data_IF_838459235131
#
_entry.id   IF_838459235131
#
_cell.length_a   1.000
_cell.length_b   1.000
_cell.length_c   1.000
_cell.angle_alpha   90.00
_cell.angle_beta   90.00
_cell.angle_gamma   90.00
#
_symmetry.space_group_name_H-M   'P 1'
#
loop_
_entity.id
_entity.type
_entity.pdbx_description
1 polymer ?
#
# COMPACT_ATOMS: atom_id res chain seq x y z
N UNK A 1 4.37 16.63 13.04
CA UNK A 1 3.08 16.62 11.92
C UNK A 1 2.31 15.20 12.36
N UNK A 2 1.02 15.54 12.94
CA UNK A 2 -0.25 14.57 13.54
C UNK A 2 -0.21 13.35 12.61
N UNK A 3 -0.25 12.22 13.92
CA UNK A 3 -0.70 10.88 13.64
C UNK A 3 -1.96 10.52 12.81
N UNK A 4 -2.79 11.80 12.65
CA UNK A 4 -4.26 11.66 12.24
C UNK A 4 -4.32 11.86 10.44
N UNK A 5 -3.23 12.66 10.64
CA UNK A 5 -3.27 12.54 8.72
C UNK A 5 -2.78 11.48 7.81
N UNK A 6 -2.14 10.51 8.85
CA UNK A 6 -1.59 9.38 7.95
C UNK A 6 -2.59 7.88 7.68
N UNK A 7 -3.00 8.40 8.79
CA UNK A 7 -4.38 7.13 9.14
C UNK A 7 -5.49 7.57 7.77
N UNK A 8 -5.82 9.18 8.02
CA UNK A 8 -6.39 9.09 6.51
C UNK A 8 -6.12 8.93 5.31
N UNK A 9 -4.91 9.56 5.51
CA UNK A 9 -4.13 9.14 4.16
C UNK A 9 -4.25 7.75 3.15
N UNK A 10 -4.00 6.38 4.29
CA UNK A 10 -3.72 5.59 4.00
C UNK A 10 -5.05 5.01 3.57
N UNK A 11 -6.08 5.53 4.17
CA UNK A 11 -7.30 5.33 3.84
C UNK A 11 -8.05 5.76 2.07
N UNK A 12 -7.77 6.53 2.27
CA UNK A 12 -7.90 7.85 0.85
C UNK A 12 -7.04 7.02 0.04
N UNK A 13 -5.59 6.24 0.18
CA UNK A 13 -4.78 5.91 -0.98
C UNK A 13 -5.36 4.67 -1.17
N UNK A 14 -5.98 3.73 -0.66
CA UNK A 14 -6.14 2.28 -0.56
C UNK A 14 -7.49 2.55 -1.48
N UNK A 15 -8.56 3.32 -0.60
CA UNK A 15 -10.37 3.32 -1.56
C UNK A 15 -10.05 4.10 -2.70
N UNK A 16 -9.67 5.31 -2.78
CA UNK A 16 -9.54 6.17 -3.73
C UNK A 16 -8.57 5.93 -5.26
N UNK A 17 -7.29 5.37 -4.61
CA UNK A 17 -6.43 5.87 -5.48
C UNK A 17 -5.90 4.01 -6.24
N UNK A 18 -6.13 3.04 -4.91
CA UNK A 18 -6.06 1.98 -5.61
C UNK A 18 -7.42 1.30 -5.62
N UNK A 19 -8.46 1.61 -5.14
CA UNK A 19 -9.61 0.93 -5.47
C UNK A 19 -10.05 -0.28 -4.59
N UNK A 20 -8.73 -0.23 -3.22
CA UNK A 20 -9.53 -1.68 -3.07
C UNK A 20 -9.97 -1.70 -1.97
N UNK A 21 -11.13 -2.06 -1.09
CA UNK A 21 -12.03 -2.03 -0.03
C UNK A 21 -11.35 -2.69 1.07
N UNK A 22 -11.24 -1.77 2.32
CA UNK A 22 -10.80 -2.30 3.36
C UNK A 22 -11.28 -3.11 3.97
N UNK A 23 -10.43 -3.78 4.34
CA UNK A 23 -11.03 -5.17 5.46
C UNK A 23 -10.73 -5.24 6.98
N UNK A 24 -10.03 -4.80 7.24
CA UNK A 24 -9.29 -3.95 8.87
C UNK A 24 -8.14 -3.10 8.72
N UNK A 25 -8.44 -2.11 9.85
CA UNK A 25 -7.31 -0.66 9.35
C UNK A 25 -7.11 -1.07 11.20
N UNK A 26 -5.86 -0.99 11.54
CA UNK A 26 -4.73 -1.01 12.47
C UNK A 26 -3.59 0.14 12.67
N UNK A 27 -4.16 1.65 13.12
CA UNK A 27 -3.43 2.49 13.29
C UNK A 27 -3.32 3.46 12.09
N UNK A 28 -1.82 2.82 11.22
CA UNK A 28 -1.88 3.07 10.20
C UNK A 28 -1.57 1.58 9.13
N UNK A 29 -2.03 1.03 9.58
CA UNK A 29 -2.06 -0.60 8.85
C UNK A 29 -3.24 -0.36 8.24
N UNK A 30 -3.38 -0.80 7.05
CA UNK A 30 -4.68 -1.24 6.43
C UNK A 30 -4.61 -2.63 5.32
N UNK A 31 -5.25 -3.39 5.86
CA UNK A 31 -5.53 -4.14 5.47
C UNK A 31 -6.37 -4.77 4.36
N UNK A 32 -6.17 -4.95 3.43
CA UNK A 32 -7.23 -5.86 1.83
C UNK A 32 -6.90 -7.11 1.85
N UNK A 33 -8.12 -7.95 2.22
CA UNK A 33 -8.53 -9.10 1.65
C UNK A 33 -8.64 -9.49 0.34
N UNK A 34 -7.84 -9.89 -0.36
CA UNK A 34 -8.24 -10.15 -2.25
C UNK A 34 -7.19 -11.04 -2.52
N UNK A 35 -8.23 -11.98 -3.39
CA UNK A 35 -6.98 -13.50 -3.57
C UNK A 35 -6.53 -13.12 -5.01
N UNK A 36 -5.00 -12.55 -5.22
CA UNK A 36 -4.41 -12.42 -6.88
C UNK A 36 -3.10 -12.94 -6.38
N UNK A 37 -2.70 -12.54 -7.88
CA UNK A 37 -1.44 -13.63 -7.55
C UNK A 37 -0.30 -12.19 -7.48
N UNK A 38 0.68 -12.11 -7.01
CA UNK A 38 2.23 -11.51 -7.05
C UNK A 38 2.14 -10.31 -8.30
N UNK A 39 1.96 -10.79 -9.22
CA UNK A 39 1.98 -10.27 -10.47
C UNK A 39 0.91 -9.51 -10.60
N UNK A 40 -0.55 -9.96 -10.33
CA UNK A 40 -1.42 -9.11 -10.38
C UNK A 40 -1.31 -7.88 -9.91
N UNK A 41 -1.22 -8.11 -8.26
CA UNK A 41 -1.13 -6.74 -7.77
C UNK A 41 -0.05 -6.20 -7.80
N UNK A 42 1.05 -6.20 -8.48
CA UNK A 42 2.57 -5.09 -9.04
C UNK A 42 2.03 -4.63 -10.07
N UNK A 43 0.88 -5.21 -11.70
CA UNK A 43 0.63 -4.60 -12.07
C UNK A 43 -0.52 -3.76 -11.96
N UNK A 44 -1.52 -3.75 -11.02
CA UNK A 44 -2.56 -3.56 -10.55
C UNK A 44 -2.38 -1.86 -10.04
N UNK A 45 -0.93 -2.26 -9.09
CA UNK A 45 -0.65 -0.86 -8.52
C UNK A 45 0.00 0.19 -9.46
N UNK A 46 0.92 -0.57 -10.58
CA UNK A 46 1.75 -0.04 -11.24
C UNK A 46 0.75 1.03 -12.12
N UNK A 47 -0.37 0.44 -12.82
CA UNK A 47 -1.82 1.09 -13.44
C UNK A 47 -2.27 1.91 -12.59
N UNK A 48 -2.72 1.81 -11.46
CA UNK A 48 -3.21 2.86 -10.54
C UNK A 48 -2.44 3.90 -10.67
N UNK A 49 -1.06 3.96 -10.14
CA UNK A 49 -0.06 5.00 -9.71
C UNK A 49 0.54 5.64 -10.94
N UNK A 50 0.35 4.93 -12.20
CA UNK A 50 1.01 5.43 -13.29
C UNK A 50 2.60 5.28 -13.01
N UNK A 51 3.18 4.18 -11.94
CA UNK A 51 4.49 4.37 -11.76
C UNK A 51 5.45 3.96 -13.19
N UNK A 52 6.30 4.63 -13.18
CA UNK A 52 7.69 4.33 -14.35
C UNK A 52 8.42 3.12 -13.81
N UNK A 53 8.79 3.04 -12.16
CA UNK A 53 9.31 2.11 -11.11
C UNK A 53 8.54 1.78 -10.04
N UNK A 54 8.39 0.40 -9.70
CA UNK A 54 7.98 -0.26 -8.97
C UNK A 54 9.40 -1.35 -8.26
N UNK A 55 9.44 -0.94 -7.47
CA UNK A 55 10.24 -1.48 -6.51
C UNK A 55 9.34 -3.12 -5.66
N UNK A 56 9.78 -3.99 -5.91
CA UNK A 56 9.42 -5.18 -5.79
C UNK A 56 10.18 -6.41 -5.03
N UNK A 57 9.98 -6.67 -3.73
CA UNK A 57 10.56 -7.85 -3.61
C UNK A 57 10.10 -9.24 -3.51
N UNK A 58 9.63 -9.88 -3.99
CA UNK A 58 9.30 -11.18 -4.04
C UNK A 58 9.71 -12.58 -2.96
N UNK A 59 10.05 -12.61 -2.59
CA UNK A 59 9.87 -13.93 -1.30
C UNK A 59 9.40 -15.42 -1.76
N UNK A 60 9.06 -15.75 -3.29
CA UNK A 60 8.14 -16.84 -4.08
C UNK A 60 6.75 -16.95 -3.51
N UNK A 61 6.01 -16.03 -2.99
CA UNK A 61 4.58 -16.14 -2.79
C UNK A 61 4.01 -15.90 -4.06
N UNK A 62 3.49 -16.69 -5.07
CA UNK A 62 2.55 -16.64 -5.79
C UNK A 62 1.49 -16.20 -5.81
N UNK A 63 1.09 -16.48 -4.59
CA UNK A 63 -0.66 -16.03 -4.44
C UNK A 63 -0.79 -15.43 -3.01
N UNK A 64 -1.44 -14.00 -3.36
CA UNK A 64 -1.90 -13.17 -1.66
C UNK A 64 -2.62 -13.26 -1.48
N UNK A 65 -3.10 -13.49 -0.52
CA UNK A 65 -4.71 -13.35 0.03
C UNK A 65 -4.54 -12.45 0.52
N UNK A 66 -4.39 -11.76 1.32
CA UNK A 66 -3.73 -10.46 2.29
C UNK A 66 -2.97 -9.81 2.42
N UNK A 67 -3.16 -8.58 2.03
CA UNK A 67 -2.09 -7.02 1.48
C UNK A 67 -2.66 -5.96 2.51
N UNK A 68 -0.93 -5.97 3.45
CA UNK A 68 -1.29 -4.56 4.26
C UNK A 68 -0.65 -3.44 3.25
N UNK A 69 -1.06 -2.53 3.74
CA UNK A 69 -0.89 -1.34 3.41
C UNK A 69 -0.61 -0.23 3.78
N UNK A 70 0.54 0.65 3.62
CA UNK A 70 0.93 1.83 4.70
C UNK A 70 1.85 2.72 3.75
N UNK A 71 1.14 3.78 3.65
CA UNK A 71 1.48 5.08 2.90
C UNK A 71 2.21 6.28 4.62
N UNK A 72 3.45 5.76 3.81
CA UNK A 72 4.48 6.38 4.73
C UNK A 72 6.10 5.70 5.17
N UNK A 73 6.74 6.42 6.20
CA UNK A 73 8.10 5.29 6.80
C UNK A 73 7.77 4.22 7.41
N UNK A 74 7.28 3.40 7.40
CA UNK A 74 6.24 2.50 7.99
C UNK A 74 6.59 1.00 7.64
N UNK A 75 8.50 1.37 7.30
CA UNK A 75 9.50 0.13 6.99
C UNK A 75 9.68 -0.83 8.10
N UNK A 76 9.64 0.03 9.68
CA UNK A 76 10.30 -0.46 10.83
C UNK A 76 9.05 -1.51 11.18
N UNK A 77 7.26 -1.60 10.40
CA UNK A 77 6.28 -1.98 11.15
C UNK A 77 6.34 -3.46 10.15
N UNK A 78 7.03 -3.58 9.08
CA UNK A 78 7.53 -4.70 8.23
C UNK A 78 7.39 -5.95 9.53
N UNK A 79 8.29 -6.04 10.65
CA UNK A 79 8.09 -6.84 11.20
C UNK A 79 6.84 -7.48 12.40
N UNK A 80 5.84 -6.46 12.35
CA UNK A 80 4.54 -6.82 12.89
C UNK A 80 3.06 -7.14 11.72
N UNK A 81 3.48 -7.08 10.43
CA UNK A 81 3.08 -7.11 9.87
C UNK A 81 2.26 -8.76 9.13
N UNK A 82 0.93 -8.89 9.41
CA UNK A 82 0.77 -10.52 9.45
C UNK A 82 -0.18 -10.18 8.28
N UNK A 83 0.73 -10.22 7.18
CA UNK A 83 0.15 -10.26 5.53
C UNK A 83 0.89 -10.75 5.09
N UNK A 84 0.25 -11.30 3.45
CA UNK A 84 1.07 -12.04 2.70
C UNK A 84 1.75 -11.15 1.47
N UNK A 85 1.59 -9.87 1.53
CA UNK A 85 2.15 -8.90 1.17
C UNK A 85 2.38 -7.58 1.57
N UNK A 86 2.98 -7.08 1.81
CA UNK A 86 2.97 -5.45 2.15
C UNK A 86 3.58 -4.05 1.87
N UNK A 87 2.72 -3.58 1.25
CA UNK A 87 2.46 -2.58 0.31
C UNK A 87 3.27 -1.15 1.59
N UNK A 88 4.27 -0.45 1.06
CA UNK A 88 5.00 0.78 1.72
C UNK A 88 5.36 1.54 0.50
N UNK A 89 4.88 2.90 0.82
CA UNK A 89 5.40 4.51 -0.11
C UNK A 89 5.93 5.12 0.49
N UNK A 90 7.41 5.29 0.54
CA UNK A 90 7.93 6.16 0.38
C UNK A 90 7.37 7.71 -0.25
N UNK A 91 6.35 8.40 0.20
CA UNK A 91 5.74 9.39 -0.28
C UNK A 91 6.20 10.69 0.07
N UNK A 92 7.36 10.57 -0.93
CA UNK A 92 8.00 12.12 -1.43
C UNK A 92 6.48 12.40 -1.98
N UNK A 93 5.59 12.68 -1.77
CA UNK A 93 4.20 13.28 -2.43
C UNK A 93 4.88 14.57 -3.23
N UNK A 94 6.14 14.85 -1.88
CA UNK A 94 6.80 16.52 -2.98
C UNK A 94 6.27 16.64 -4.03
N UNK A 95 6.32 15.84 -5.46
CA UNK A 95 6.17 16.10 -6.92
C UNK A 95 5.12 15.96 -7.00
N UNK A 96 3.98 15.11 -6.33
CA UNK A 96 2.55 14.83 -7.13
C UNK A 96 1.58 16.35 -6.56
N UNK A 97 1.48 16.51 -5.37
CA UNK A 97 0.38 17.72 -5.03
C UNK A 97 0.79 19.28 -5.61
N UNK A 98 2.37 19.55 -5.10
CA UNK A 98 2.83 20.89 -5.63
C UNK A 98 2.26 21.44 -7.01
N UNK A 99 1.58 20.69 -8.02
CA UNK A 99 0.56 20.96 -9.43
C UNK A 99 -0.53 21.28 -9.33
N UNK A 100 -1.28 21.34 -8.13
CA UNK A 100 -2.45 22.13 -7.71
C UNK A 100 -2.80 23.00 -7.30
#
# INVERSE_FOLDING_TARGET
HTNYDLSHLNTYFTEEILGFKISFKDEFLIYVENSMSFEALCDWVKKKLNLQILRVSDCGKKDIKRIAICTGSGGDLISKVDADCFLSGDFKYHQALEAL
#
